data_IF_970431324409
#
_entry.id   IF_970431324409
#
_cell.length_a   1.000
_cell.length_b   1.000
_cell.length_c   1.000
_cell.angle_alpha   90.00
_cell.angle_beta   90.00
_cell.angle_gamma   90.00
#
_symmetry.space_group_name_H-M   'P 1'
#
loop_
_entity.id
_entity.type
_entity.pdbx_description
1 polymer ?
#
# COMPACT_ATOMS: atom_id res chain seq x y z
N UNK A 1 28.19 3.33 -66.09
CA UNK A 1 27.21 4.01 -65.55
C UNK A 1 27.10 2.35 -64.71
N UNK A 2 27.21 0.98 -64.97
CA UNK A 2 26.66 -0.13 -63.94
C UNK A 2 27.75 -0.13 -62.52
N UNK A 3 29.30 0.42 -63.39
CA UNK A 3 29.88 -0.14 -61.59
C UNK A 3 29.62 1.41 -60.49
N UNK A 4 29.17 2.22 -60.76
CA UNK A 4 28.85 3.26 -59.91
C UNK A 4 27.76 3.42 -59.06
N UNK A 5 26.72 2.50 -59.63
CA UNK A 5 25.45 2.03 -58.89
C UNK A 5 25.76 0.64 -57.92
N UNK A 6 26.79 0.29 -58.11
CA UNK A 6 26.98 -1.15 -57.38
C UNK A 6 27.97 -0.52 -55.89
N UNK A 7 28.86 0.77 -56.20
CA UNK A 7 29.66 1.22 -54.86
C UNK A 7 27.84 1.94 -54.30
N UNK A 8 27.25 2.64 -54.35
CA UNK A 8 26.16 3.29 -53.73
C UNK A 8 25.80 1.66 -52.90
N UNK A 9 25.66 1.11 -53.59
CA UNK A 9 24.53 -0.20 -52.55
C UNK A 9 25.40 -0.72 -51.63
N UNK A 10 26.92 -0.93 -52.13
CA UNK A 10 27.50 -1.33 -50.95
C UNK A 10 28.04 -0.30 -49.41
N UNK A 11 27.98 0.72 -49.89
CA UNK A 11 27.38 1.75 -48.72
C UNK A 11 26.84 2.13 -47.60
N UNK A 12 25.46 1.57 -48.58
CA UNK A 12 24.33 1.44 -47.36
C UNK A 12 23.88 -0.08 -47.02
N UNK A 13 25.26 -0.80 -47.21
CA UNK A 13 24.98 -2.20 -46.25
C UNK A 13 25.81 -2.10 -45.16
N UNK A 14 26.72 -1.44 -45.00
CA UNK A 14 27.84 -1.11 -44.04
C UNK A 14 27.50 -0.05 -43.01
N UNK A 15 26.14 0.31 -42.60
CA UNK A 15 26.01 1.18 -41.59
C UNK A 15 24.47 0.27 -40.73
N UNK A 16 24.30 -0.95 -40.85
CA UNK A 16 23.61 -1.98 -40.38
C UNK A 16 24.73 -2.20 -38.84
N UNK A 17 25.58 -1.69 -38.37
CA UNK A 17 25.86 -1.83 -37.41
C UNK A 17 24.56 -2.11 -36.00
N UNK A 18 24.33 -3.09 -35.98
CA UNK A 18 23.25 -3.87 -35.29
C UNK A 18 23.10 -2.82 -34.08
N UNK A 19 21.81 -2.31 -34.39
CA UNK A 19 21.44 -1.06 -32.90
C UNK A 19 21.30 -1.82 -32.39
N UNK A 20 22.02 -2.28 -31.13
CA UNK A 20 21.61 -3.23 -29.73
C UNK A 20 20.56 -2.54 -29.51
N UNK A 21 19.45 -3.36 -29.10
CA UNK A 21 18.24 -2.94 -28.36
C UNK A 21 17.94 -2.51 -27.09
N UNK A 22 17.44 -1.81 -26.72
CA UNK A 22 17.71 -1.25 -24.62
C UNK A 22 17.32 -2.55 -24.34
N UNK A 23 16.46 -3.48 -24.26
CA UNK A 23 16.49 -4.79 -23.66
C UNK A 23 17.74 -5.64 -23.69
N UNK A 24 18.72 -5.69 -24.39
CA UNK A 24 19.90 -6.14 -24.25
C UNK A 24 20.97 -5.54 -23.92
N UNK A 25 21.10 -4.14 -24.12
CA UNK A 25 21.76 -3.33 -23.56
C UNK A 25 21.42 -3.35 -21.74
N UNK A 26 19.93 -2.99 -21.00
CA UNK A 26 19.55 -3.15 -20.11
C UNK A 26 19.99 -4.65 -19.63
N UNK A 27 20.02 -5.99 -19.90
CA UNK A 27 20.44 -7.35 -19.89
C UNK A 27 21.54 -7.59 -19.27
N UNK A 28 22.99 -6.05 -20.11
CA UNK A 28 23.95 -6.62 -20.14
C UNK A 28 23.98 -5.38 -18.59
N UNK A 29 23.67 -4.68 -18.27
CA UNK A 29 23.97 -3.88 -16.97
C UNK A 29 22.94 -4.55 -16.13
N UNK A 30 21.95 -5.91 -16.24
CA UNK A 30 21.57 -6.82 -14.95
C UNK A 30 22.96 -7.89 -14.91
N UNK A 31 23.17 -8.35 -16.07
CA UNK A 31 24.73 -9.57 -15.60
C UNK A 31 26.01 -8.79 -15.28
N UNK A 32 26.19 -7.59 -15.11
CA UNK A 32 27.28 -6.78 -14.20
C UNK A 32 26.95 -6.75 -12.80
N UNK A 33 25.72 -6.48 -12.69
CA UNK A 33 25.62 -6.43 -11.54
C UNK A 33 25.02 -7.68 -10.73
N UNK A 34 24.84 -8.74 -10.96
CA UNK A 34 24.71 -10.26 -10.97
C UNK A 34 26.12 -10.92 -10.81
N UNK A 35 27.29 -9.86 -10.99
CA UNK A 35 28.95 -10.25 -10.96
C UNK A 35 29.39 -9.57 -10.13
N UNK A 36 28.86 -8.62 -9.28
CA UNK A 36 29.45 -7.54 -8.12
C UNK A 36 30.21 -6.48 -9.44
N UNK A 37 29.80 -6.09 -10.53
CA UNK A 37 30.99 -5.56 -11.37
C UNK A 37 30.13 -3.97 -11.80
N UNK A 38 30.13 -3.12 -10.53
CA UNK A 38 29.46 -1.62 -10.80
C UNK A 38 29.77 -0.90 -11.93
N UNK A 39 31.49 -0.72 -11.46
CA UNK A 39 32.11 -0.02 -13.06
C UNK A 39 31.59 -0.62 -14.66
N UNK A 40 31.83 -1.32 -14.48
CA UNK A 40 31.52 -2.53 -16.09
C UNK A 40 29.82 -1.71 -16.22
N UNK A 41 29.15 -1.92 -15.54
CA UNK A 41 27.53 -1.45 -15.35
C UNK A 41 27.28 0.06 -15.72
N UNK A 42 28.14 0.98 -14.91
CA UNK A 42 27.97 1.35 -15.64
C UNK A 42 28.57 2.14 -16.98
N UNK A 43 29.48 1.57 -17.04
CA UNK A 43 30.11 1.71 -18.63
C UNK A 43 28.84 1.33 -19.47
N UNK A 44 27.94 0.68 -19.43
CA UNK A 44 26.87 -0.10 -20.35
C UNK A 44 26.10 1.16 -20.30
N UNK A 45 25.35 1.07 -18.81
CA UNK A 45 24.59 2.61 -18.99
C UNK A 45 25.05 3.54 -18.73
N UNK A 46 26.21 3.97 -19.75
CA UNK A 46 26.48 5.71 -20.15
C UNK A 46 26.10 5.01 -21.92
N UNK A 47 26.68 4.19 -22.52
CA UNK A 47 25.68 3.69 -23.88
C UNK A 47 24.63 4.23 -23.61
N UNK A 48 23.37 3.21 -22.61
CA UNK A 48 22.13 3.51 -23.03
C UNK A 48 21.63 4.94 -23.02
N UNK A 49 22.42 5.50 -22.12
CA UNK A 49 21.93 7.37 -21.78
C UNK A 49 22.41 8.01 -23.05
N UNK A 50 23.76 7.77 -23.97
CA UNK A 50 23.99 8.56 -25.41
C UNK A 50 22.88 7.92 -26.07
N UNK A 51 22.63 6.63 -26.90
CA UNK A 51 21.88 6.36 -27.45
C UNK A 51 20.23 7.07 -27.12
N UNK A 52 19.96 6.95 -25.88
CA UNK A 52 18.83 7.64 -25.26
C UNK A 52 18.37 9.08 -25.50
N UNK A 53 19.81 9.81 -25.84
CA UNK A 53 19.60 11.36 -25.63
C UNK A 53 19.36 11.24 -27.48
N UNK A 54 20.56 10.77 -28.23
CA UNK A 54 20.56 10.52 -30.00
C UNK A 54 19.16 10.15 -30.36
N UNK A 55 18.36 9.21 -29.66
CA UNK A 55 17.31 9.10 -30.23
C UNK A 55 15.97 9.83 -29.20
N UNK A 56 16.28 10.94 -28.72
CA UNK A 56 15.27 11.62 -28.20
C UNK A 56 14.51 10.82 -27.10
N UNK A 57 14.46 9.74 -26.52
CA UNK A 57 14.01 8.73 -26.02
C UNK A 57 14.25 8.98 -24.53
N UNK A 58 13.32 9.83 -23.67
CA UNK A 58 12.53 10.47 -22.50
C UNK A 58 12.82 9.23 -21.61
N UNK A 59 12.67 8.44 -21.49
CA UNK A 59 12.15 6.92 -20.82
C UNK A 59 13.55 6.68 -20.37
N UNK A 60 14.12 6.23 -21.64
CA UNK A 60 15.44 5.98 -21.49
C UNK A 60 16.05 6.07 -21.00
N UNK A 61 16.26 7.69 -21.50
CA UNK A 61 17.59 8.86 -20.77
C UNK A 61 17.22 8.70 -19.11
N UNK A 62 15.87 9.35 -18.68
CA UNK A 62 15.66 9.19 -17.40
C UNK A 62 15.99 7.80 -16.48
N UNK A 63 15.60 6.08 -16.95
CA UNK A 63 16.26 5.40 -16.30
C UNK A 63 17.47 5.12 -16.28
N UNK A 64 18.19 5.12 -17.25
CA UNK A 64 20.56 5.45 -17.48
C UNK A 64 20.58 6.48 -16.43
N UNK A 65 20.06 7.70 -16.70
CA UNK A 65 20.72 8.57 -15.20
C UNK A 65 19.89 8.08 -13.91
N UNK A 66 19.08 7.59 -13.20
CA UNK A 66 18.60 6.70 -12.20
C UNK A 66 19.43 5.78 -11.54
N UNK A 67 19.81 4.81 -12.78
CA UNK A 67 20.81 3.86 -12.77
C UNK A 67 22.15 4.02 -12.43
N UNK A 68 22.85 5.24 -13.50
CA UNK A 68 23.96 5.62 -13.24
C UNK A 68 24.48 6.29 -11.91
N UNK A 69 22.78 6.69 -11.30
CA UNK A 69 23.23 7.55 -9.80
C UNK A 69 23.47 6.09 -8.88
N UNK A 70 22.94 5.39 -8.52
CA UNK A 70 22.54 4.12 -8.05
C UNK A 70 23.64 3.26 -8.04
N UNK A 71 24.48 3.17 -9.58
CA UNK A 71 25.99 2.40 -9.65
C UNK A 71 27.08 3.51 -8.89
N UNK A 72 26.69 5.04 -9.22
CA UNK A 72 27.92 5.55 -8.73
C UNK A 72 28.02 5.22 -6.81
N UNK A 73 26.59 5.35 -6.78
CA UNK A 73 26.33 5.38 -4.92
C UNK A 73 27.46 3.99 -3.96
N UNK A 74 26.77 3.06 -5.12
CA UNK A 74 27.53 1.65 -4.90
C UNK A 74 28.92 1.51 -5.19
N UNK A 75 29.76 2.58 -5.77
CA UNK A 75 30.96 2.81 -5.87
C UNK A 75 31.49 3.14 -5.04
N UNK A 76 31.04 4.48 -4.55
CA UNK A 76 31.46 5.46 -3.37
C UNK A 76 29.93 6.44 -3.46
N UNK A 77 30.04 6.65 -1.61
CA UNK A 77 28.94 7.42 -1.69
C UNK A 77 29.11 9.08 -2.42
N UNK A 78 30.43 9.66 -1.99
CA UNK A 78 30.74 10.97 -2.81
C UNK A 78 30.82 10.75 -4.37
N UNK A 79 31.12 9.78 -5.06
CA UNK A 79 30.44 9.86 -6.52
C UNK A 79 28.36 9.38 -6.86
N UNK A 80 27.73 9.22 -5.59
CA UNK A 80 26.67 9.47 -5.91
C UNK A 80 26.26 10.67 -5.80
N UNK A 81 26.99 11.63 -5.02
CA UNK A 81 26.87 12.80 -4.65
C UNK A 81 26.86 13.72 -6.49
N UNK A 82 28.08 13.46 -6.75
CA UNK A 82 28.07 13.78 -8.37
C UNK A 82 27.61 13.76 -9.25
N UNK A 83 27.03 12.20 -8.65
CA UNK A 83 25.93 12.08 -9.93
C UNK A 83 24.51 12.93 -10.27
N UNK A 84 24.08 13.36 -8.57
CA UNK A 84 22.53 13.90 -8.59
C UNK A 84 23.40 15.30 -8.91
N UNK A 85 24.64 16.02 -8.56
CA UNK A 85 24.56 17.11 -9.12
C UNK A 85 24.83 16.85 -10.70
N UNK A 86 24.99 16.25 -10.96
CA UNK A 86 24.58 16.04 -12.94
C UNK A 86 23.41 15.94 -13.18
N UNK A 87 22.84 15.22 -12.71
CA UNK A 87 21.11 15.39 -12.89
C UNK A 87 20.79 16.78 -12.60
N UNK A 88 20.82 17.54 -11.10
CA UNK A 88 20.40 19.00 -11.48
C UNK A 88 20.66 19.83 -12.24
N UNK A 89 21.99 19.50 -13.16
CA UNK A 89 22.53 20.20 -13.88
C UNK A 89 21.73 20.09 -15.28
N UNK A 90 21.45 18.74 -15.35
CA UNK A 90 20.83 18.13 -16.79
C UNK A 90 19.12 18.99 -16.37
N UNK A 91 18.65 18.96 -15.59
CA UNK A 91 17.61 19.86 -15.03
C UNK A 91 17.06 21.00 -15.32
N UNK A 92 18.66 22.00 -15.29
CA UNK A 92 18.42 23.56 -15.02
C UNK A 92 18.70 23.53 -16.82
N UNK A 93 19.85 22.73 -17.62
CA UNK A 93 19.33 23.12 -19.14
C UNK A 93 17.72 22.15 -19.43
N UNK A 94 17.29 21.95 -19.07
CA UNK A 94 15.69 21.13 -19.84
C UNK A 94 15.00 22.32 -19.75
N UNK A 95 14.88 22.37 -21.00
CA UNK A 95 13.87 23.43 -21.49
C UNK A 95 12.26 23.32 -21.68
N UNK A 96 11.82 21.50 -22.11
CA UNK A 96 10.57 20.71 -22.07
C UNK A 96 9.76 21.04 -20.94
N UNK A 97 8.53 21.58 -20.84
CA UNK A 97 8.34 21.70 -19.48
C UNK A 97 7.57 20.22 -18.98
N UNK A 98 7.50 19.16 -19.58
CA UNK A 98 6.52 18.05 -19.22
C UNK A 98 8.27 17.35 -18.76
N UNK A 99 8.92 17.43 -19.37
CA UNK A 99 10.19 16.91 -18.85
C UNK A 99 10.83 17.17 -17.78
N UNK A 100 10.81 18.68 -18.05
CA UNK A 100 11.49 18.89 -16.75
C UNK A 100 10.48 18.74 -14.98
N UNK A 101 9.41 18.12 -15.24
CA UNK A 101 8.62 17.68 -14.09
C UNK A 101 8.63 16.60 -13.95
N UNK A 102 9.02 15.75 -14.64
CA UNK A 102 9.59 14.21 -14.34
C UNK A 102 10.94 14.21 -13.88
N UNK A 103 11.95 15.04 -14.08
CA UNK A 103 13.38 15.27 -13.77
C UNK A 103 13.12 15.53 -11.91
N UNK A 104 12.31 16.83 -12.25
CA UNK A 104 11.65 17.21 -10.55
C UNK A 104 11.27 16.27 -9.74
N UNK A 105 10.18 15.70 -10.17
CA UNK A 105 9.30 14.14 -9.46
C UNK A 105 10.85 13.39 -8.96
N UNK A 106 11.75 12.55 -9.80
CA UNK A 106 12.38 12.56 -10.01
C UNK A 106 13.40 12.43 -8.53
N UNK A 107 13.61 13.59 -8.68
CA UNK A 107 14.78 14.63 -7.78
C UNK A 107 14.33 14.52 -6.22
N UNK A 108 13.20 15.12 -6.29
CA UNK A 108 12.43 15.11 -5.22
C UNK A 108 11.91 13.52 -4.17
N UNK A 109 11.96 12.54 -4.90
CA UNK A 109 12.05 11.58 -5.03
C UNK A 109 12.94 11.05 -4.12
N UNK A 110 14.14 11.00 -4.83
CA UNK A 110 15.65 10.78 -4.06
C UNK A 110 15.67 11.62 -3.04
N UNK A 111 15.76 12.79 -2.66
CA UNK A 111 15.86 13.45 -1.53
C UNK A 111 14.84 12.95 -0.31
N UNK A 112 13.50 12.99 -1.08
CA UNK A 112 12.91 12.42 0.06
C UNK A 112 13.17 10.47 0.46
N UNK A 113 13.84 9.92 -0.01
CA UNK A 113 14.42 8.80 -0.06
C UNK A 113 15.64 8.89 1.61
N UNK A 114 16.56 9.90 0.66
CA UNK A 114 17.58 9.97 1.57
C UNK A 114 17.60 11.41 3.00
N UNK A 115 16.37 11.71 3.33
CA UNK A 115 16.31 12.48 4.52
C UNK A 115 15.18 11.43 5.03
N UNK A 116 14.39 10.70 4.28
CA UNK A 116 13.42 10.26 4.96
C UNK A 116 12.72 10.70 6.19
N UNK A 117 12.68 10.34 7.91
CA UNK A 117 11.97 11.28 8.95
C UNK A 117 13.54 12.18 9.81
N UNK A 118 14.59 11.85 8.78
CA UNK A 118 15.53 12.74 9.67
C UNK A 118 15.69 14.12 9.17
N UNK A 119 15.23 15.18 9.59
CA UNK A 119 15.36 16.66 8.67
C UNK A 119 16.31 17.23 9.53
N UNK A 120 18.04 16.56 9.78
CA UNK A 120 19.13 17.47 10.10
C UNK A 120 19.13 17.67 8.79
N UNK A 121 19.75 17.28 7.35
CA UNK A 121 19.96 17.78 6.64
C UNK A 121 18.74 19.00 5.65
N UNK A 122 18.84 19.82 6.11
CA UNK A 122 17.88 21.14 5.75
C UNK A 122 18.09 21.44 4.51
N UNK A 123 18.98 21.62 3.40
CA UNK A 123 19.41 21.81 2.38
C UNK A 123 18.14 20.57 1.14
N UNK A 124 19.05 19.41 1.91
CA UNK A 124 17.95 18.14 1.59
C UNK A 124 16.34 18.44 1.78
N UNK A 125 16.07 18.57 2.58
CA UNK A 125 14.87 18.78 2.96
C UNK A 125 14.19 19.76 2.29
N UNK A 126 14.78 20.91 2.21
CA UNK A 126 14.53 21.53 0.86
C UNK A 126 14.17 21.47 -0.88
N UNK A 127 14.90 21.21 -0.78
CA UNK A 127 15.16 20.75 -2.00
C UNK A 127 14.07 19.34 -2.47
N UNK A 128 13.56 18.49 -1.78
CA UNK A 128 12.22 17.13 -1.31
C UNK A 128 11.32 18.35 -1.78
N UNK A 129 11.49 19.46 -0.62
CA UNK A 129 9.97 19.89 -1.29
C UNK A 129 10.18 20.84 -2.61
N UNK A 130 11.22 22.03 -2.42
CA UNK A 130 11.07 22.65 -4.16
C UNK A 130 10.54 21.84 -5.53
N UNK A 131 11.53 20.79 -5.36
CA UNK A 131 11.33 20.13 -6.54
C UNK A 131 9.66 19.19 -6.40
N UNK A 132 9.28 18.25 -5.59
CA UNK A 132 7.37 18.01 -5.44
C UNK A 132 6.87 19.25 -5.81
N UNK A 133 7.03 20.45 -5.41
CA UNK A 133 5.68 21.75 -6.15
C UNK A 133 6.34 21.92 -7.34
N UNK A 134 7.44 21.99 -7.52
CA UNK A 134 7.77 22.60 -9.06
C UNK A 134 7.17 21.39 -10.01
N UNK A 135 7.06 20.08 -9.95
CA UNK A 135 6.73 18.86 -10.40
C UNK A 135 5.52 18.56 -10.78
N UNK A 136 4.87 19.63 -9.70
CA UNK A 136 3.12 19.56 -10.10
C UNK A 136 2.81 20.65 -10.16
N UNK A 137 3.52 21.84 -10.62
CA UNK A 137 2.91 23.11 -10.58
C UNK A 137 1.84 23.33 -11.79
N UNK A 138 2.28 22.32 -12.75
CA UNK A 138 0.89 22.75 -14.32
C UNK A 138 0.28 21.33 -14.22
N UNK A 139 -0.63 21.10 -13.68
CA UNK A 139 -1.79 20.33 -12.98
C UNK A 139 -2.29 19.87 -14.63
N UNK A 140 -2.53 20.84 -15.70
CA UNK A 140 -3.41 20.68 -16.91
C UNK A 140 -2.28 20.19 -18.13
N UNK A 141 -1.12 20.67 -18.23
CA UNK A 141 0.17 19.82 -18.85
C UNK A 141 0.19 18.42 -18.63
N UNK A 142 0.37 17.72 -16.87
CA UNK A 142 0.41 17.00 -16.50
C UNK A 142 -0.60 15.91 -17.12
N UNK A 143 -1.66 16.54 -16.77
CA UNK A 143 -3.30 15.39 -17.13
C UNK A 143 -3.47 15.23 -18.11
N UNK A 144 -2.44 16.19 -19.62
CA UNK A 144 -2.74 16.02 -20.88
C UNK A 144 -2.04 15.19 -21.45
N UNK A 145 -0.92 14.54 -20.72
CA UNK A 145 0.85 14.09 -21.02
C UNK A 145 0.18 12.87 -20.97
N UNK A 146 0.54 11.60 -21.98
CA UNK A 146 0.72 10.04 -21.63
C UNK A 146 2.04 10.15 -20.63
N UNK A 147 1.77 8.93 -19.64
CA UNK A 147 2.83 8.48 -19.27
C UNK A 147 3.51 7.35 -19.89
N UNK A 148 2.92 6.92 -20.54
CA UNK A 148 3.70 5.27 -21.34
C UNK A 148 5.14 5.96 -22.01
N UNK A 149 5.36 6.73 -22.58
CA UNK A 149 6.81 6.62 -22.54
C UNK A 149 7.65 7.04 -21.69
N UNK A 150 7.28 6.58 -20.38
CA UNK A 150 7.91 6.51 -19.43
C UNK A 150 7.94 5.12 -18.73
N UNK A 151 6.98 4.59 -19.23
CA UNK A 151 7.53 2.91 -18.93
C UNK A 151 8.67 2.36 -18.10
N UNK A 152 9.94 2.54 -19.16
CA UNK A 152 11.04 1.77 -18.50
C UNK A 152 11.86 2.33 -16.64
N UNK A 153 10.88 3.59 -16.34
CA UNK A 153 11.43 3.73 -15.01
C UNK A 153 10.00 3.88 -14.08
N UNK A 154 8.84 3.89 -14.97
CA UNK A 154 7.07 3.44 -14.44
C UNK A 154 6.78 2.45 -14.56
N UNK A 155 5.69 1.79 -13.59
CA UNK A 155 5.24 0.74 -13.94
C UNK A 155 3.65 1.24 -14.23
N UNK A 156 3.13 0.45 -14.70
CA UNK A 156 1.51 0.45 -15.42
C UNK A 156 0.28 -0.14 -13.94
N UNK A 157 -0.11 1.07 -13.40
CA UNK A 157 -0.85 0.88 -12.48
C UNK A 157 -1.88 -0.11 -12.56
N UNK A 158 -2.76 -0.88 -11.87
CA UNK A 158 -4.36 -0.99 -12.09
C UNK A 158 -5.58 0.28 -12.47
N UNK A 159 -5.17 1.13 -11.93
CA UNK A 159 -6.21 2.56 -12.38
C UNK A 159 -5.69 2.96 -13.41
N UNK A 160 -4.58 3.10 -13.88
CA UNK A 160 -4.29 4.20 -14.84
C UNK A 160 -5.31 4.51 -15.82
N UNK A 161 -6.02 3.28 -16.70
CA UNK A 161 -6.99 3.44 -17.76
C UNK A 161 -7.83 4.49 -17.01
N UNK A 162 -8.30 4.48 -15.28
CA UNK A 162 -9.67 5.34 -14.91
C UNK A 162 -9.07 7.11 -15.41
N UNK A 163 -7.65 7.09 -15.19
CA UNK A 163 -6.68 8.48 -15.38
C UNK A 163 -6.35 9.05 -17.01
N UNK A 164 -7.02 7.91 -17.04
CA UNK A 164 -7.01 8.14 -19.17
C UNK A 164 -4.97 7.81 -19.32
N UNK A 165 -4.15 7.08 -18.29
CA UNK A 165 -2.97 7.01 -18.83
C UNK A 165 -1.73 8.30 -18.24
N UNK A 166 -2.56 9.27 -17.79
CA UNK A 166 -2.21 10.58 -17.64
C UNK A 166 -0.46 10.19 -16.64
N UNK A 167 -0.11 11.31 -16.71
CA UNK A 167 1.10 11.60 -15.94
C UNK A 167 1.06 12.49 -14.85
N UNK A 168 0.03 12.76 -14.43
CA UNK A 168 -0.66 13.80 -13.45
C UNK A 168 -1.06 13.21 -12.28
N UNK A 169 -1.56 11.48 -12.31
CA UNK A 169 -2.19 10.29 -11.36
C UNK A 169 -0.80 10.23 -10.74
N UNK A 170 0.58 9.79 -11.62
CA UNK A 170 1.29 9.20 -11.05
C UNK A 170 1.91 10.08 -10.31
N UNK A 171 2.30 11.10 -10.95
CA UNK A 171 3.82 12.08 -10.82
C UNK A 171 2.55 12.30 -8.86
N UNK A 172 1.72 12.99 -8.85
CA UNK A 172 0.93 12.99 -7.32
C UNK A 172 0.48 11.94 -6.38
N UNK A 173 1.09 10.83 -6.97
CA UNK A 173 1.18 9.85 -5.83
C UNK A 173 2.61 10.23 -4.53
N UNK A 174 1.99 10.90 -3.82
CA UNK A 174 2.34 11.21 -2.51
C UNK A 174 2.38 10.43 -1.67
N UNK A 175 2.71 9.12 -1.66
CA UNK A 175 2.72 8.01 -0.83
C UNK A 175 3.88 7.93 -0.40
N UNK A 176 4.44 7.16 1.43
CA UNK A 176 5.72 6.76 1.75
C UNK A 176 6.23 8.18 2.23
N UNK A 177 7.58 7.74 1.62
CA UNK A 177 8.66 9.12 2.38
C UNK A 177 8.56 10.42 1.26
N UNK A 178 7.59 10.52 0.24
CA UNK A 178 7.25 11.32 -0.29
C UNK A 178 6.53 12.25 0.44
N UNK A 179 5.35 11.64 1.52
CA UNK A 179 4.55 12.16 2.05
C UNK A 179 4.92 13.28 2.75
N UNK A 180 6.14 13.44 3.40
CA UNK A 180 7.12 13.49 4.09
C UNK A 180 7.49 15.12 3.52
N UNK A 181 7.72 15.51 2.15
CA UNK A 181 8.26 16.22 1.44
C UNK A 181 7.51 17.57 1.76
N UNK A 182 6.41 17.73 1.78
CA UNK A 182 5.87 19.09 2.33
C UNK A 182 4.99 18.90 3.27
N UNK A 183 4.59 20.05 3.77
CA UNK A 183 3.52 19.66 5.60
C UNK A 183 2.32 18.79 4.65
N UNK A 184 1.93 18.49 5.70
CA UNK A 184 0.45 17.37 5.20
C UNK A 184 -0.85 18.39 5.09
N UNK A 185 -1.07 19.66 5.59
CA UNK A 185 -1.80 20.52 5.20
C UNK A 185 -1.97 20.49 3.51
N UNK A 186 -0.58 21.29 3.16
CA UNK A 186 -0.29 21.71 1.82
C UNK A 186 0.05 19.80 0.84
N UNK A 187 0.09 19.04 1.23
CA UNK A 187 -0.32 17.82 0.47
C UNK A 187 -2.00 17.36 0.16
N UNK A 188 -2.91 17.41 1.53
CA UNK A 188 -3.96 17.69 1.58
C UNK A 188 -5.07 18.86 0.40
N UNK A 189 -4.16 19.72 0.44
CA UNK A 189 -4.78 20.73 -0.49
C UNK A 189 -4.11 20.40 -2.18
N UNK A 190 -3.01 20.18 -2.30
CA UNK A 190 -2.55 19.71 -3.69
C UNK A 190 -3.42 18.47 -4.16
N UNK A 191 -3.56 17.67 -3.64
CA UNK A 191 -4.70 16.08 -3.84
C UNK A 191 -6.03 16.64 -3.96
N UNK A 192 -6.45 18.11 -3.47
CA UNK A 192 -7.97 18.47 -3.14
C UNK A 192 -7.75 18.83 -4.42
N UNK A 193 -6.66 19.71 -4.59
CA UNK A 193 -7.00 20.61 -6.16
C UNK A 193 -6.41 19.52 -7.85
N UNK A 194 -6.46 18.09 -7.50
CA UNK A 194 -6.51 17.55 -8.57
C UNK A 194 -7.56 16.83 -8.69
N UNK A 195 -8.09 16.41 -7.10
CA UNK A 195 -9.30 15.96 -7.33
C UNK A 195 -10.78 17.05 -7.87
N UNK A 196 -10.18 18.16 -7.83
CA UNK A 196 -11.48 19.03 -8.30
C UNK A 196 -11.26 19.53 -9.85
N UNK A 197 -9.91 19.33 -10.41
CA UNK A 197 -9.58 19.12 -11.37
C UNK A 197 -9.66 17.67 -12.53
N UNK A 198 -9.89 16.71 -11.99
CA UNK A 198 -10.80 16.14 -12.78
C UNK A 198 -12.16 15.75 -12.62
N UNK A 199 -12.66 16.47 -11.44
CA UNK A 199 -14.22 16.91 -11.87
C UNK A 199 -14.78 17.79 -12.70
N UNK A 200 -13.51 18.89 -12.76
CA UNK A 200 -13.97 19.68 -13.63
C UNK A 200 -14.11 19.13 -15.12
N UNK A 201 -12.94 18.33 -15.13
CA UNK A 201 -12.80 17.84 -16.40
C UNK A 201 -14.05 16.91 -17.04
N UNK A 202 -14.80 16.69 -16.17
CA UNK A 202 -15.88 15.11 -16.50
C UNK A 202 -15.27 13.94 -15.92
N UNK A 203 -14.08 13.95 -15.54
CA UNK A 203 -13.50 12.51 -15.36
C UNK A 203 -14.16 11.86 -14.21
N UNK A 204 -15.02 11.46 -13.62
CA UNK A 204 -15.80 11.06 -12.64
C UNK A 204 -15.11 9.85 -11.50
N UNK A 205 -14.49 8.82 -12.94
CA UNK A 205 -13.45 7.93 -11.87
C UNK A 205 -12.40 7.89 -11.14
N UNK A 206 -11.50 9.37 -12.15
CA UNK A 206 -10.42 9.59 -11.75
C UNK A 206 -10.94 10.52 -10.47
N UNK A 207 -11.65 11.53 -10.63
CA UNK A 207 -12.12 12.08 -9.70
C UNK A 207 -12.42 11.27 -8.30
N UNK A 208 -13.12 10.51 -8.52
CA UNK A 208 -13.67 9.49 -7.31
C UNK A 208 -12.33 8.75 -6.43
N UNK A 209 -11.63 8.33 -6.91
CA UNK A 209 -10.18 7.62 -6.84
C UNK A 209 -9.11 8.40 -6.03
N UNK A 210 -9.30 9.84 -7.00
CA UNK A 210 -8.63 10.68 -6.20
C UNK A 210 -9.13 11.27 -5.02
N UNK A 211 -10.23 11.97 -5.24
CA UNK A 211 -10.97 12.34 -3.60
C UNK A 211 -10.56 11.03 -2.84
N UNK A 212 -10.95 9.41 -2.72
CA UNK A 212 -10.28 8.39 -2.19
C UNK A 212 -9.04 8.31 -1.21
N UNK A 213 -7.78 8.96 -2.54
CA UNK A 213 -6.67 8.84 -1.82
C UNK A 213 -6.45 10.27 -1.27
N UNK A 214 -7.06 11.11 -1.08
CA UNK A 214 -6.66 12.17 -0.40
C UNK A 214 -7.45 11.92 1.10
N UNK A 215 -8.79 11.33 1.21
CA UNK A 215 -9.55 11.09 2.56
C UNK A 215 -8.22 9.80 3.24
N UNK A 216 -7.79 8.65 2.16
CA UNK A 216 -6.87 8.07 3.27
C UNK A 216 -6.10 8.47 3.35
N UNK A 217 -4.98 9.39 2.67
CA UNK A 217 -4.08 10.14 3.02
C UNK A 217 -3.75 10.96 4.49
N UNK A 218 -5.31 11.93 4.47
CA UNK A 218 -5.90 12.48 5.56
C UNK A 218 -5.80 11.56 7.07
N UNK A 219 -6.76 10.66 6.40
CA UNK A 219 -6.71 9.38 7.94
C UNK A 219 -5.73 8.73 8.45
N UNK A 220 -4.25 8.54 7.11
CA UNK A 220 -3.39 7.94 7.88
C UNK A 220 -2.37 8.58 9.01
N UNK A 221 -2.58 10.18 8.67
CA UNK A 221 -1.51 11.19 8.74
C UNK A 221 -2.26 11.94 10.11
N UNK A 222 -3.93 11.29 10.81
CA UNK A 222 -4.55 11.80 11.43
C UNK A 222 -4.89 11.10 12.81
N UNK A 223 -4.15 11.42 14.05
CA UNK A 223 -5.06 10.49 15.40
C UNK A 223 -6.40 11.15 15.69
N UNK A 224 -6.43 11.86 15.31
CA UNK A 224 -8.31 12.63 15.87
C UNK A 224 -9.54 12.05 15.96
N UNK A 225 -10.09 11.71 16.31
CA UNK A 225 -11.38 11.39 16.50
C UNK A 225 -12.38 12.02 15.56
N UNK A 226 -12.19 12.67 15.67
CA UNK A 226 -13.03 13.81 14.84
C UNK A 226 -12.66 13.87 13.04
N UNK A 227 -11.23 13.81 12.85
CA UNK A 227 -11.18 13.51 11.48
C UNK A 227 -11.40 12.13 10.80
N UNK A 228 -11.44 10.93 11.84
CA UNK A 228 -12.45 9.90 11.68
C UNK A 228 -13.31 9.94 11.23
N UNK A 229 -14.50 10.73 12.41
CA UNK A 229 -16.07 10.83 11.98
C UNK A 229 -16.29 12.13 10.21
N UNK A 230 -15.25 13.19 10.38
CA UNK A 230 -15.01 13.55 9.24
C UNK A 230 -15.32 12.44 7.97
N UNK A 231 -14.39 11.90 8.01
CA UNK A 231 -13.48 10.62 7.03
C UNK A 231 -15.37 10.39 6.96
N UNK A 232 -15.83 9.48 7.79
CA UNK A 232 -16.66 8.65 7.27
C UNK A 232 -18.00 9.13 6.84
N UNK A 233 -18.31 10.61 6.91
CA UNK A 233 -19.52 11.26 6.52
C UNK A 233 -18.97 11.59 4.95
N UNK A 234 -17.63 11.71 4.72
CA UNK A 234 -17.03 12.30 3.72
C UNK A 234 -17.56 10.96 2.30
N UNK A 235 -17.01 9.94 2.75
CA UNK A 235 -17.53 8.48 2.68
C UNK A 235 -18.71 7.97 1.88
N UNK A 236 -19.70 8.52 3.29
CA UNK A 236 -21.23 8.49 3.47
C UNK A 236 -22.07 9.33 2.00
N UNK A 237 -21.18 10.30 1.76
CA UNK A 237 -21.95 11.36 0.66
C UNK A 237 -21.19 10.90 -0.89
N UNK A 238 -20.04 10.79 -0.88
CA UNK A 238 -19.13 9.64 -1.93
C UNK A 238 -20.02 8.37 -2.67
N UNK A 239 -20.37 8.04 -1.54
CA UNK A 239 -21.49 6.32 -2.12
C UNK A 239 -22.45 6.83 -2.81
N UNK A 240 -23.12 7.91 -2.36
CA UNK A 240 -24.51 8.92 -2.98
C UNK A 240 -24.05 9.59 -4.25
N UNK A 241 -22.69 9.98 -4.48
CA UNK A 241 -22.33 10.99 -5.91
C UNK A 241 -22.26 10.29 -6.46
N UNK A 242 -21.38 8.70 -6.31
CA UNK A 242 -21.05 8.43 -7.34
C UNK A 242 -21.93 6.64 -7.48
N UNK A 243 -22.81 6.88 -7.14
CA UNK A 243 -23.59 5.10 -7.12
C UNK A 243 -24.15 4.55 -8.26
N UNK A 244 -23.57 5.48 -9.67
CA UNK A 244 -23.89 5.09 -10.66
C UNK A 244 -22.88 4.32 -11.29
N UNK A 245 -21.56 4.57 -10.98
CA UNK A 245 -20.33 4.57 -11.24
C UNK A 245 -19.84 2.78 -10.69
N UNK A 246 -19.11 2.01 -11.30
CA UNK A 246 -19.41 0.40 -10.88
C UNK A 246 -18.04 1.15 -10.23
N UNK A 247 -17.15 1.48 -9.87
CA UNK A 247 -16.09 2.06 -9.49
C UNK A 247 -16.67 2.12 -8.12
N UNK A 248 -17.43 2.71 -7.84
CA UNK A 248 -17.83 3.33 -6.53
C UNK A 248 -18.03 1.93 -5.33
N UNK A 249 -17.45 0.88 -6.03
CA UNK A 249 -17.41 -0.71 -5.18
C UNK A 249 -16.55 -0.44 -4.18
N UNK A 250 -15.22 0.56 -4.78
CA UNK A 250 -13.93 0.92 -3.77
C UNK A 250 -14.36 2.10 -2.76
N UNK A 251 -15.52 2.77 -2.96
CA UNK A 251 -16.07 3.62 -1.75
C UNK A 251 -16.67 2.96 -0.48
N UNK A 252 -17.14 1.71 -0.82
CA UNK A 252 -17.88 0.19 0.24
C UNK A 252 -16.66 0.35 0.77
N UNK A 253 -15.57 0.09 0.13
CA UNK A 253 -14.42 -0.97 0.74
C UNK A 253 -13.63 0.12 1.69
N UNK A 254 -13.90 0.99 1.49
CA UNK A 254 -13.15 2.51 2.27
C UNK A 254 -13.75 2.31 3.33
N UNK A 255 -15.22 2.27 3.46
CA UNK A 255 -16.29 2.78 4.22
C UNK A 255 -16.07 1.18 5.62
N UNK A 256 -16.29 0.21 4.97
CA UNK A 256 -16.33 -1.01 6.08
C UNK A 256 -14.62 -1.18 6.30
N UNK A 257 -13.44 -0.48 6.18
CA UNK A 257 -12.43 -0.55 6.39
C UNK A 257 -11.96 0.50 7.77
N UNK A 258 -12.84 1.34 8.11
CA UNK A 258 -12.60 2.28 8.84
C UNK A 258 -12.49 1.74 10.22
N UNK A 259 -11.26 2.24 11.09
CA UNK A 259 -11.18 1.85 11.96
C UNK A 259 -11.30 3.00 13.12
N UNK A 260 -11.52 3.19 14.67
CA UNK A 260 -11.92 4.06 15.50
C UNK A 260 -12.86 5.09 15.54
N UNK A 261 -14.27 5.37 14.63
CA UNK A 261 -14.76 6.54 14.59
C UNK A 261 -16.37 5.96 15.32
N UNK A 262 -16.53 4.80 15.46
CA UNK A 262 -17.34 4.55 16.55
C UNK A 262 -17.47 3.22 18.16
N UNK A 263 -18.46 3.12 18.78
CA UNK A 263 -17.94 2.13 19.79
C UNK A 263 -18.10 0.66 18.68
N UNK A 264 -17.23 -0.21 18.87
CA UNK A 264 -17.59 -1.77 18.04
C UNK A 264 -18.64 -2.14 17.85
N UNK A 265 -19.74 -2.28 18.79
CA UNK A 265 -20.81 -2.68 18.34
C UNK A 265 -22.17 -2.24 17.68
N UNK A 266 -21.76 -0.87 17.35
CA UNK A 266 -22.24 0.16 16.32
C UNK A 266 -21.59 -0.24 14.97
N UNK A 267 -20.43 -0.07 15.14
CA UNK A 267 -19.43 0.30 13.38
C UNK A 267 -19.90 -1.17 13.84
N UNK A 268 -20.30 -2.40 13.74
CA UNK A 268 -20.07 -3.72 12.91
C UNK A 268 -21.46 -3.72 12.48
N UNK A 269 -22.42 -3.42 13.09
CA UNK A 269 -23.94 -2.76 12.71
C UNK A 269 -23.82 -2.46 11.22
N UNK A 270 -23.25 -1.40 11.29
CA UNK A 270 -22.98 -0.67 10.26
C UNK A 270 -22.41 -1.03 9.00
N UNK A 271 -21.52 -1.53 9.08
CA UNK A 271 -20.31 -2.22 8.26
C UNK A 271 -20.73 -3.50 7.43
N UNK A 272 -21.62 -4.24 8.05
CA UNK A 272 -22.11 -5.51 8.02
C UNK A 272 -23.07 -4.93 7.14
N UNK A 273 -24.40 -4.25 7.24
CA UNK A 273 -25.73 -3.15 6.86
C UNK A 273 -24.50 -2.70 5.19
N UNK A 274 -23.26 -1.91 5.20
CA UNK A 274 -22.54 -1.47 4.38
C UNK A 274 -21.96 -2.28 3.30
N UNK A 275 -21.34 -3.68 4.10
CA UNK A 275 -21.17 -4.55 2.99
C UNK A 275 -22.25 -5.47 2.50
N UNK A 276 -23.13 -5.89 2.90
CA UNK A 276 -24.61 -6.35 2.59
C UNK A 276 -24.74 -5.21 1.10
N UNK A 277 -25.08 -4.12 1.20
CA UNK A 277 -25.64 -3.11 0.66
C UNK A 277 -24.79 -3.40 -1.18
N UNK A 278 -23.28 -3.20 -0.41
CA UNK A 278 -22.34 -3.05 -1.59
C UNK A 278 -22.28 -4.41 -2.26
N UNK A 279 -21.92 -5.31 -1.62
CA UNK A 279 -22.32 -6.84 -2.07
C UNK A 279 -23.61 -7.39 -3.24
N UNK A 280 -24.90 -6.35 -2.85
CA UNK A 280 -25.95 -6.66 -3.87
C UNK A 280 -26.13 -5.66 -4.72
N UNK A 281 -25.06 -5.05 -5.05
CA UNK A 281 -25.03 -3.87 -5.94
C UNK A 281 -24.02 -3.86 -6.83
N UNK A 282 -22.56 -4.32 -6.51
CA UNK A 282 -21.20 -4.70 -7.28
C UNK A 282 -21.23 -6.36 -7.26
N UNK A 283 -22.22 -6.83 -6.72
CA UNK A 283 -21.31 -8.59 -6.17
C UNK A 283 -21.03 -9.30 -7.41
N UNK A 284 -21.56 -8.98 -8.46
CA UNK A 284 -20.59 -9.50 -10.04
C UNK A 284 -19.18 -8.90 -10.47
N UNK A 285 -18.40 -8.07 -9.68
CA UNK A 285 -17.60 -7.54 -9.62
C UNK A 285 -16.44 -7.89 -9.05
N UNK A 286 -14.90 -8.03 -9.40
CA UNK A 286 -13.78 -8.85 -8.20
C UNK A 286 -13.84 -8.45 -7.26
N UNK A 287 -13.69 -6.72 -7.40
CA UNK A 287 -13.41 -5.82 -6.33
C UNK A 287 -14.38 -5.98 -4.73
N UNK A 288 -15.49 -6.17 -5.51
CA UNK A 288 -16.53 -6.75 -4.56
C UNK A 288 -16.13 -8.03 -3.50
N UNK A 289 -14.60 -9.21 -3.70
CA UNK A 289 -15.11 -10.33 -2.74
C UNK A 289 -14.31 -9.37 -1.62
N UNK A 290 -13.85 -8.57 -1.37
CA UNK A 290 -13.19 -7.94 -0.19
C UNK A 290 -14.15 -7.62 0.77
N UNK A 291 -15.70 -7.20 0.21
CA UNK A 291 -16.82 -6.67 1.24
C UNK A 291 -17.16 -8.13 1.58
N UNK A 292 -17.00 -9.09 0.74
CA UNK A 292 -17.86 -11.00 1.27
C UNK A 292 -16.43 -11.35 2.20
N UNK A 293 -15.49 -10.99 2.13
CA UNK A 293 -14.32 -11.03 3.17
C UNK A 293 -14.73 -10.72 4.67
N UNK A 294 -15.21 -9.42 4.51
CA UNK A 294 -15.55 -8.32 5.24
C UNK A 294 -16.93 -9.36 6.41
N UNK A 295 -17.96 -9.31 5.37
CA UNK A 295 -19.14 -10.18 5.62
C UNK A 295 -18.58 -11.45 6.25
N UNK A 296 -18.01 -12.51 5.58
CA UNK A 296 -17.41 -13.97 6.07
C UNK A 296 -16.57 -13.76 7.46
N UNK A 297 -15.87 -12.48 8.01
CA UNK A 297 -15.18 -12.67 9.08
C UNK A 297 -16.41 -12.42 10.31
N UNK A 298 -17.19 -11.30 9.94
CA UNK A 298 -18.08 -11.29 10.79
C UNK A 298 -19.21 -12.17 11.23
N UNK A 299 -19.39 -13.00 10.32
CA UNK A 299 -20.34 -14.31 10.63
C UNK A 299 -19.90 -15.57 10.86
N UNK A 300 -18.05 -15.70 10.89
CA UNK A 300 -17.21 -16.66 10.76
C UNK A 300 -18.19 -17.03 12.82
N UNK A 301 -17.98 -18.26 13.30
CA UNK A 301 -18.73 -18.97 14.12
C UNK A 301 -17.14 -18.62 15.23
N UNK A 302 -17.31 -18.10 16.35
CA UNK A 302 -16.18 -17.70 17.79
C UNK A 302 -16.50 -18.20 18.88
N UNK A 303 -15.48 -18.47 19.69
CA UNK A 303 -15.84 -18.54 20.87
C UNK A 303 -14.03 -18.73 21.62
N UNK A 304 -14.50 -17.69 22.70
CA UNK A 304 -13.07 -17.52 23.38
C UNK A 304 -13.46 -17.07 24.60
N UNK A 305 -12.16 -17.96 25.84
CA UNK A 305 -12.07 -17.80 27.25
C UNK A 305 -11.28 -16.25 27.46
N UNK A 306 -11.57 -15.64 28.32
CA UNK A 306 -10.44 -14.35 28.44
C UNK A 306 -10.43 -14.28 30.02
N UNK A 307 -9.74 -13.44 30.75
CA UNK A 307 -9.15 -13.00 31.64
C UNK A 307 -8.83 -14.59 32.41
N UNK A 308 -7.85 -15.43 32.05
CA UNK A 308 -7.97 -16.72 32.97
C UNK A 308 -6.77 -16.67 33.84
N UNK A 309 -7.04 -16.58 35.06
CA UNK A 309 -6.02 -16.39 36.21
C UNK A 309 -4.91 -17.69 36.22
N UNK A 310 -3.59 -16.90 36.23
CA UNK A 310 -2.76 -17.78 35.89
C UNK A 310 -2.34 -19.26 37.11
N UNK A 311 -2.69 -18.47 38.31
CA UNK A 311 -2.56 -18.96 39.31
C UNK A 311 -3.99 -18.83 40.48
N UNK A 312 -4.33 -19.98 41.06
CA UNK A 312 -5.67 -20.26 41.44
C UNK A 312 -5.78 -21.09 42.61
N UNK A 313 -5.76 -20.54 44.05
CA UNK A 313 -5.60 -20.99 44.70
C UNK A 313 -6.73 -22.51 45.20
N UNK A 314 -6.40 -23.49 45.94
CA UNK A 314 -7.31 -24.41 46.49
C UNK A 314 -8.83 -23.51 46.92
N UNK A 315 -10.05 -23.76 46.48
CA UNK A 315 -11.34 -23.62 47.00
C UNK A 315 -11.43 -21.79 46.43
N UNK A 316 -10.51 -21.74 45.93
CA UNK A 316 -10.81 -20.29 45.62
C UNK A 316 -11.97 -20.21 44.09
N UNK A 317 -12.81 -19.38 44.49
CA UNK A 317 -13.57 -19.16 43.07
C UNK A 317 -12.96 -18.30 41.72
N UNK A 318 -13.29 -18.97 41.19
CA UNK A 318 -12.27 -18.51 39.80
C UNK A 318 -13.63 -18.32 38.52
N UNK A 319 -13.59 -17.13 38.48
CA UNK A 319 -14.46 -16.54 36.86
C UNK A 319 -13.49 -16.38 36.03
N UNK A 320 -14.29 -17.00 34.81
CA UNK A 320 -13.99 -16.76 33.32
C UNK A 320 -14.83 -16.16 32.74
N UNK A 321 -14.50 -14.82 31.97
CA UNK A 321 -15.15 -14.63 30.82
C UNK A 321 -15.25 -15.32 29.29
N UNK A 322 -16.69 -15.31 28.99
CA UNK A 322 -16.61 -15.75 27.55
C UNK A 322 -17.14 -15.04 26.49
N UNK A 323 -16.56 -15.33 25.42
CA UNK A 323 -17.12 -14.26 24.56
C UNK A 323 -17.51 -15.20 23.27
N UNK A 324 -19.11 -15.31 22.78
CA UNK A 324 -19.35 -16.27 21.94
C UNK A 324 -19.78 -15.60 20.27
N UNK A 325 -19.80 -15.64 19.56
CA UNK A 325 -20.45 -15.47 18.24
C UNK A 325 -20.91 -16.37 17.49
N UNK A 326 -21.93 -16.24 17.13
CA UNK A 326 -22.45 -17.19 15.64
C UNK A 326 -22.77 -18.54 16.73
N UNK A 327 -22.77 -18.98 17.91
CA UNK A 327 -23.09 -20.34 18.40
C UNK A 327 -24.14 -19.93 19.42
N UNK A 328 -25.24 -20.59 19.69
CA UNK A 328 -26.21 -20.84 20.76
C UNK A 328 -25.99 -21.31 21.86
N UNK A 329 -24.64 -22.71 21.52
CA UNK A 329 -24.26 -23.62 22.65
C UNK A 329 -22.93 -23.86 22.93
N UNK A 330 -21.83 -23.73 23.67
CA UNK A 330 -20.97 -24.79 24.28
C UNK A 330 -20.86 -25.45 25.21
N UNK A 331 -19.31 -25.90 25.13
CA UNK A 331 -19.59 -26.79 26.11
C UNK A 331 -17.65 -26.72 26.70
N UNK A 332 -17.78 -26.49 27.92
CA UNK A 332 -16.21 -25.76 28.39
C UNK A 332 -15.94 -27.31 29.59
N UNK A 333 -15.13 -27.45 29.40
CA UNK A 333 -14.68 -29.12 30.13
C UNK A 333 -13.53 -28.54 30.78
N UNK A 334 -13.21 -29.54 32.24
CA UNK A 334 -12.12 -29.00 33.25
C UNK A 334 -11.60 -30.23 33.01
N UNK A 335 -10.22 -30.45 33.01
CA UNK A 335 -9.66 -31.51 33.08
C UNK A 335 -8.32 -31.27 33.75
N UNK A 336 -7.89 -32.86 34.39
CA UNK A 336 -6.83 -32.71 35.11
C UNK A 336 -5.59 -32.90 34.40
N UNK A 337 -4.55 -31.84 34.37
CA UNK A 337 -3.28 -32.38 33.74
C UNK A 337 -2.05 -33.11 34.51
N UNK A 338 -1.41 -34.25 33.57
CA UNK A 338 -0.32 -35.05 34.37
C UNK A 338 0.87 -34.23 33.82
N UNK A 339 0.97 -32.92 34.07
CA UNK A 339 1.84 -32.10 33.54
C UNK A 339 2.22 -31.42 35.02
N UNK A 340 3.39 -30.75 34.70
CA UNK A 340 4.00 -29.72 36.19
C UNK A 340 3.70 -28.31 35.45
N UNK A 341 3.65 -27.77 36.53
CA UNK A 341 3.34 -26.08 36.43
C UNK A 341 4.36 -25.49 35.37
N UNK A 342 5.95 -25.91 35.46
CA UNK A 342 6.91 -25.77 34.66
C UNK A 342 6.58 -25.72 33.19
N UNK A 343 6.17 -27.85 32.51
CA UNK A 343 6.09 -28.13 31.54
C UNK A 343 4.64 -27.10 30.95
N UNK A 344 3.76 -26.75 31.77
CA UNK A 344 2.66 -25.99 30.98
C UNK A 344 3.06 -24.70 30.93
N UNK A 345 3.87 -23.92 31.67
CA UNK A 345 4.69 -22.38 31.04
C UNK A 345 5.17 -22.53 30.27
N UNK A 346 6.17 -23.47 29.71
CA UNK A 346 7.31 -23.62 28.91
C UNK A 346 6.41 -24.39 27.66
N UNK A 347 5.07 -24.19 27.10
CA UNK A 347 4.57 -25.34 26.34
C UNK A 347 2.92 -25.30 26.34
N UNK A 348 2.81 -24.46 25.30
CA UNK A 348 1.36 -24.39 25.38
C UNK A 348 0.72 -25.91 25.27
N UNK A 349 -0.35 -26.11 25.85
CA UNK A 349 -1.70 -27.36 26.35
C UNK A 349 -1.86 -27.73 25.15
N UNK A 350 -1.87 -28.77 24.24
CA UNK A 350 -2.55 -28.58 22.66
C UNK A 350 -3.93 -29.81 23.02
N UNK A 351 -4.73 -30.12 21.89
CA UNK A 351 -5.69 -31.29 22.20
C UNK A 351 -5.41 -32.89 22.26
N UNK A 352 -3.64 -32.61 21.98
CA UNK A 352 -3.16 -34.19 21.90
C UNK A 352 -3.07 -34.74 23.10
N UNK A 353 -2.84 -33.57 24.41
CA UNK A 353 -2.60 -33.35 25.97
C UNK A 353 -3.93 -33.83 26.61
N UNK A 354 -4.95 -33.32 25.96
CA UNK A 354 -6.71 -33.93 26.55
C UNK A 354 -6.22 -35.30 25.96
N UNK A 355 -6.24 -36.14 25.04
CA UNK A 355 -7.09 -37.16 24.36
C UNK A 355 -6.91 -38.33 25.66
N UNK A 356 -7.97 -38.76 25.99
CA UNK A 356 -7.63 -40.28 26.74
C UNK A 356 -7.94 -39.70 27.86
N UNK A 357 -8.19 -38.27 28.49
CA UNK A 357 -8.49 -37.75 29.76
C UNK A 357 -9.56 -37.60 30.36
N UNK A 358 -10.51 -37.75 30.91
CA UNK A 358 -11.73 -37.65 31.68
C UNK A 358 -11.96 -36.51 32.12
N UNK A 359 -12.96 -35.60 31.76
CA UNK A 359 -13.22 -34.43 31.86
C UNK A 359 -14.01 -34.47 33.44
N UNK A 360 -12.91 -33.34 34.89
CA UNK A 360 -13.40 -33.90 36.28
C UNK A 360 -15.03 -33.44 36.30
N UNK A 361 -15.54 -32.08 35.16
CA UNK A 361 -16.66 -31.44 35.13
C UNK A 361 -16.83 -30.88 33.85
N UNK A 362 -17.89 -30.88 33.68
CA UNK A 362 -18.44 -30.03 32.42
C UNK A 362 -19.52 -29.09 32.60
N UNK A 363 -19.48 -28.36 31.60
CA UNK A 363 -20.65 -27.15 31.95
C UNK A 363 -21.20 -26.71 30.47
N UNK A 364 -22.05 -27.28 30.58
CA UNK A 364 -23.57 -27.34 28.87
C UNK A 364 -23.48 -25.46 29.27
N UNK A 365 -23.37 -25.03 28.31
CA UNK A 365 -23.52 -23.14 28.58
C UNK A 365 -24.40 -23.30 27.42
N UNK A 366 -25.68 -21.96 27.32
CA UNK A 366 -26.48 -21.81 26.19
C UNK A 366 -26.76 -20.41 26.32
N UNK A 367 -26.35 -19.84 25.44
CA UNK A 367 -26.40 -18.29 24.57
C UNK A 367 -27.44 -17.76 23.85
N UNK A 368 -28.08 -16.76 23.86
CA UNK A 368 -29.12 -15.70 23.55
C UNK A 368 -28.59 -16.05 22.03
N UNK A 369 -29.52 -15.85 20.88
CA UNK A 369 -29.30 -15.73 19.51
C UNK A 369 -29.47 -14.18 19.41
N UNK A 370 -28.04 -13.80 18.87
CA UNK A 370 -27.78 -12.28 18.43
C UNK A 370 -27.84 -11.90 17.06
N UNK A 371 -27.66 -11.21 16.49
CA UNK A 371 -27.03 -10.66 15.15
C UNK A 371 -25.41 -11.37 14.75
N UNK A 372 -25.36 -11.65 13.09
CA UNK A 372 -24.42 -12.59 12.87
C UNK A 372 -22.86 -12.20 13.22
N UNK A 373 -23.30 -10.93 13.40
CA UNK A 373 -21.89 -9.85 13.83
C UNK A 373 -21.76 -9.56 14.93
N UNK A 374 -22.63 -9.78 15.88
CA UNK A 374 -22.91 -9.57 17.35
C UNK A 374 -21.85 -10.65 18.20
N UNK A 375 -20.90 -10.08 19.09
CA UNK A 375 -20.45 -10.76 20.08
C UNK A 375 -21.72 -10.83 21.16
N UNK A 376 -21.63 -12.45 22.00
CA UNK A 376 -22.82 -12.27 23.28
C UNK A 376 -21.16 -12.34 23.99
N UNK A 377 -21.11 -11.75 25.34
CA UNK A 377 -21.05 -11.69 26.52
C UNK A 377 -21.29 -12.44 27.84
N UNK A 378 -20.68 -13.82 28.49
CA UNK A 378 -21.45 -14.11 29.11
C UNK A 378 -19.77 -14.29 30.69
N UNK A 379 -20.02 -15.37 31.54
CA UNK A 379 -19.36 -15.34 32.23
C UNK A 379 -19.25 -16.89 33.15
N UNK A 380 -18.52 -17.91 33.22
CA UNK A 380 -18.39 -18.84 33.74
C UNK A 380 -17.80 -18.87 35.05
N UNK A 381 -18.89 -19.53 36.83
CA UNK A 381 -17.62 -19.16 37.74
C UNK A 381 -17.64 -20.74 38.61
N UNK A 382 -16.61 -20.74 38.41
CA UNK A 382 -16.50 -22.65 39.25
C UNK A 382 -15.57 -22.33 41.28
N UNK A 383 -15.41 -23.45 41.42
CA UNK A 383 -14.97 -23.38 42.62
C UNK A 383 -13.15 -24.17 41.72
N UNK A 384 -12.52 -24.19 42.51
CA UNK A 384 -11.00 -24.73 41.83
C UNK A 384 -11.18 -26.10 43.12
N UNK A 385 -10.99 -27.31 41.95
CA UNK A 385 -11.00 -28.22 43.08
C UNK A 385 -9.92 -28.58 43.65
N UNK A 386 -9.86 -29.14 45.31
CA UNK A 386 -8.71 -29.17 45.93
C UNK A 386 -7.68 -29.94 45.63
N UNK A 387 -7.68 -31.42 45.11
CA UNK A 387 -6.97 -31.86 44.70
C UNK A 387 -6.24 -32.10 43.51
N UNK A 388 -6.32 -31.09 42.94
CA UNK A 388 -5.76 -30.78 41.24
C UNK A 388 -4.39 -29.78 41.27
N UNK A 389 -3.40 -30.33 40.44
CA UNK A 389 -2.63 -29.53 40.52
C UNK A 389 -2.76 -28.35 39.62
N UNK A 390 -2.96 -28.85 37.89
CA UNK A 390 -3.35 -28.23 37.40
C UNK A 390 -4.56 -28.65 36.51
N UNK A 391 -5.05 -27.51 35.83
CA UNK A 391 -6.80 -27.36 35.36
C UNK A 391 -6.51 -26.58 33.99
N UNK A 392 -7.04 -27.30 33.19
CA UNK A 392 -7.27 -26.12 31.28
C UNK A 392 -8.24 -27.02 31.09
#
# INVERSE_FOLDING_TARGET
MKKILLLMFCSFFSLSVMAQTYEKMWANVEAYGKKDLPKSALAEVDKIRQKAMAEKNDGQLLKAMLTARMLHEEISPDSGKVAVEQMEDALARETRPLQRAMWQNALARYFAEITGYDESDTVAVRKRAEYLRASLADIDLLARADYRPYLPVLEEGKDSKYYHYDLLHVLSNIQRRLSLAIPEEESAQLLQRIADYYTAAGNREAALLMRLNRLDFVATNSSESLTKNLHFIELMKMKEEYKDLPLNVETYKNLVSLTGFKSTDDRDSIFYDLAQEGIKRYGKMKEANELRNVIGEMITPFFSIENIKGVVYPDETVKINLSVRNRTTAKVCMYRLNKTAKDVYNNDVEAKDLKGLQALKTYDLTFPKAAPYREVKDSLSFVKPTETNILV
#
